data_IF_814985626347
#
_entry.id   IF_814985626347
#
_cell.length_a   1.000
_cell.length_b   1.000
_cell.length_c   1.000
_cell.angle_alpha   90.00
_cell.angle_beta   90.00
_cell.angle_gamma   90.00
#
_symmetry.space_group_name_H-M   'P 1'
#
loop_
_entity.id
_entity.type
_entity.pdbx_description
1 polymer ?
#
# COMPACT_ATOMS: atom_id res chain seq x y z
N UNK A 1 -23.60 17.14 7.55
CA UNK A 1 -23.04 16.28 7.50
C UNK A 1 -22.69 16.66 5.58
N UNK A 2 -23.60 16.48 4.85
CA UNK A 2 -22.90 16.56 3.57
C UNK A 2 -22.14 17.59 3.20
N UNK A 3 -22.08 19.19 3.54
CA UNK A 3 -20.99 19.71 3.66
C UNK A 3 -19.53 19.24 3.84
N UNK A 4 -19.05 18.36 4.94
CA UNK A 4 -17.98 18.45 5.54
C UNK A 4 -17.43 16.98 4.59
N UNK A 5 -18.20 15.91 4.30
CA UNK A 5 -18.20 14.81 3.62
C UNK A 5 -17.19 15.09 2.26
N UNK A 6 -17.54 16.05 1.57
CA UNK A 6 -16.85 16.74 0.38
C UNK A 6 -15.50 17.84 1.09
N UNK A 7 -15.49 17.83 2.33
CA UNK A 7 -14.61 19.23 2.25
C UNK A 7 -13.40 18.20 2.44
N UNK A 8 -11.94 19.50 1.91
CA UNK A 8 -10.82 19.35 2.22
C UNK A 8 -10.06 19.54 3.39
N UNK A 9 -9.23 18.74 3.99
CA UNK A 9 -8.95 18.93 5.58
C UNK A 9 -8.40 20.57 5.11
N UNK A 10 -7.55 21.70 4.88
CA UNK A 10 -7.50 22.78 5.06
C UNK A 10 -9.21 23.86 5.37
N UNK A 11 -9.95 23.16 4.56
CA UNK A 11 -11.20 24.00 4.97
C UNK A 11 -12.20 23.28 6.07
N UNK A 12 -11.81 23.02 6.43
CA UNK A 12 -12.90 22.02 7.61
C UNK A 12 -13.11 23.51 8.86
N UNK A 13 -14.67 23.37 9.14
CA UNK A 13 -14.43 23.99 10.03
C UNK A 13 -14.14 24.03 11.21
N UNK A 14 -13.55 25.36 12.52
CA UNK A 14 -13.91 25.40 13.78
C UNK A 14 -14.27 23.75 14.41
N UNK A 15 -13.34 23.09 15.30
CA UNK A 15 -13.70 21.81 15.93
C UNK A 15 -14.14 20.56 15.59
N UNK A 16 -13.90 20.16 13.88
CA UNK A 16 -13.92 19.62 13.50
C UNK A 16 -13.09 18.45 13.67
N UNK A 17 -13.02 17.43 14.30
CA UNK A 17 -12.49 16.21 14.68
C UNK A 17 -11.59 15.33 13.52
N UNK A 18 -10.53 15.03 13.40
CA UNK A 18 -10.21 13.81 13.14
C UNK A 18 -10.20 12.44 13.29
N UNK A 19 -10.09 11.75 12.68
CA UNK A 19 -9.60 10.40 13.13
C UNK A 19 -8.43 10.08 13.18
N UNK A 20 -8.36 10.53 14.63
CA UNK A 20 -6.52 10.31 14.79
C UNK A 20 -5.87 8.87 14.91
N UNK A 21 -5.27 8.48 14.49
CA UNK A 21 -4.27 7.05 14.57
C UNK A 21 -4.64 6.51 16.07
N UNK A 22 -4.84 5.51 16.05
CA UNK A 22 -5.95 4.30 17.27
C UNK A 22 -6.27 4.85 17.82
N UNK A 23 -7.38 5.76 17.39
CA UNK A 23 -8.39 5.92 18.04
C UNK A 23 -9.29 4.87 18.13
N UNK A 24 -10.30 5.13 19.16
CA UNK A 24 -11.64 3.75 19.44
C UNK A 24 -12.33 4.11 17.83
N UNK A 25 -12.13 4.76 17.07
CA UNK A 25 -12.69 4.95 15.56
C UNK A 25 -11.87 4.22 14.67
N UNK A 26 -10.77 4.97 14.98
CA UNK A 26 -9.74 4.13 13.50
C UNK A 26 -9.98 2.16 13.93
N UNK A 27 -9.34 2.04 15.48
CA UNK A 27 -9.37 1.42 15.49
C UNK A 27 -10.62 0.07 14.94
N UNK A 28 -12.24 0.71 15.05
CA UNK A 28 -13.20 0.30 14.54
C UNK A 28 -13.13 -0.22 12.92
N UNK A 29 -12.90 1.20 12.37
CA UNK A 29 -12.58 1.07 10.94
C UNK A 29 -11.77 -0.16 10.29
N UNK A 30 -10.39 -0.07 11.38
CA UNK A 30 -9.42 -0.91 11.39
C UNK A 30 -9.92 -2.52 10.82
N UNK A 31 -10.38 -2.95 12.11
CA UNK A 31 -10.96 -3.89 12.33
C UNK A 31 -12.04 -4.19 11.35
N UNK A 32 -13.14 -3.79 10.69
CA UNK A 32 -13.97 -3.91 9.64
C UNK A 32 -12.88 -4.23 8.42
N UNK A 33 -12.29 -3.29 7.80
CA UNK A 33 -11.19 -3.88 7.11
C UNK A 33 -10.68 -5.01 7.17
N UNK A 34 -9.94 -5.53 8.27
CA UNK A 34 -9.44 -6.43 8.38
C UNK A 34 -10.95 -7.54 8.45
N UNK A 35 -12.00 -7.62 8.60
CA UNK A 35 -12.89 -8.32 8.64
C UNK A 35 -13.37 -8.61 7.15
N UNK A 36 -13.27 -7.49 6.34
CA UNK A 36 -13.62 -7.58 5.02
C UNK A 36 -13.10 -8.25 4.08
N UNK A 37 -11.42 -8.09 4.36
CA UNK A 37 -10.26 -8.57 4.27
C UNK A 37 -10.29 -9.93 4.49
N UNK A 38 -10.43 -10.87 5.35
CA UNK A 38 -10.81 -11.95 5.75
C UNK A 38 -11.46 -13.21 5.26
N UNK A 39 -13.05 -12.04 5.02
CA UNK A 39 -14.02 -12.70 4.20
C UNK A 39 -13.88 -13.01 2.93
N UNK A 40 -13.26 -12.00 2.41
CA UNK A 40 -13.06 -12.11 0.69
C UNK A 40 -11.74 -13.16 0.84
N UNK A 41 -10.85 -13.73 1.51
CA UNK A 41 -10.08 -14.42 0.97
C UNK A 41 -10.60 -16.09 1.31
N UNK A 42 -11.35 -15.92 2.30
CA UNK A 42 -11.73 -17.51 2.42
C UNK A 42 -13.11 -17.74 1.07
N UNK A 43 -13.60 -16.96 0.57
CA UNK A 43 -14.67 -16.58 -0.23
C UNK A 43 -13.61 -16.79 -1.77
N UNK A 44 -12.23 -16.12 -1.61
CA UNK A 44 -11.68 -16.43 -2.48
C UNK A 44 -10.63 -18.00 -2.77
N UNK A 45 -10.47 -18.32 -1.32
CA UNK A 45 -9.37 -19.73 -1.08
C UNK A 45 -10.59 -20.95 -1.67
N UNK A 46 -12.36 -20.90 -2.09
CA UNK A 46 -13.28 -21.65 -2.22
C UNK A 46 -13.42 -21.27 -3.57
N UNK A 47 -13.22 -20.62 -4.65
CA UNK A 47 -13.74 -20.00 -5.83
C UNK A 47 -12.69 -20.52 -6.70
N UNK A 48 -13.27 -20.72 -7.66
CA UNK A 48 -12.67 -21.68 -9.17
C UNK A 48 -11.47 -20.45 -9.25
N UNK A 49 -10.85 -20.58 -10.06
CA UNK A 49 -9.49 -19.72 -11.20
C UNK A 49 -10.54 -19.36 -11.84
N UNK A 50 -11.44 -19.29 -12.67
CA UNK A 50 -12.03 -18.11 -13.66
C UNK A 50 -12.73 -17.20 -12.19
N UNK A 51 -13.47 -17.50 -11.72
CA UNK A 51 -14.04 -16.39 -10.96
C UNK A 51 -13.36 -15.90 -10.03
N UNK A 52 -11.57 -16.27 -9.62
CA UNK A 52 -10.69 -15.40 -8.50
C UNK A 52 -10.00 -14.48 -9.76
N UNK A 53 -9.62 -14.77 -11.05
CA UNK A 53 -9.39 -13.58 -11.81
C UNK A 53 -10.04 -12.75 -12.33
N UNK A 54 -11.47 -13.06 -12.23
CA UNK A 54 -12.63 -11.80 -12.85
C UNK A 54 -12.45 -11.29 -11.55
N UNK A 55 -12.73 -11.56 -10.53
CA UNK A 55 -12.71 -10.67 -9.10
C UNK A 55 -11.45 -9.60 -8.80
N UNK A 56 -10.31 -10.60 -9.09
CA UNK A 56 -9.04 -9.65 -8.83
C UNK A 56 -9.12 -8.30 -10.18
N UNK A 57 -9.77 -8.88 -11.42
CA UNK A 57 -9.87 -7.73 -12.53
C UNK A 57 -11.03 -6.64 -11.91
N UNK A 58 -12.02 -6.90 -11.43
CA UNK A 58 -13.11 -6.11 -10.97
C UNK A 58 -12.43 -5.04 -9.45
N UNK A 59 -12.06 -6.08 -8.62
CA UNK A 59 -11.27 -5.41 -7.41
C UNK A 59 -10.19 -3.95 -8.04
N UNK A 60 -9.14 -4.34 -9.29
CA UNK A 60 -8.67 -3.66 -9.64
C UNK A 60 -8.95 -2.35 -10.20
N UNK A 61 -9.79 -2.79 -11.04
CA UNK A 61 -10.47 -1.76 -11.77
C UNK A 61 -11.29 -0.74 -11.01
N UNK A 62 -11.68 -1.14 -9.82
CA UNK A 62 -12.43 -0.28 -8.76
C UNK A 62 -11.42 0.25 -8.02
N UNK A 63 -10.43 0.22 -7.88
CA UNK A 63 -9.21 0.82 -7.32
C UNK A 63 -8.46 1.99 -8.35
N UNK A 64 -8.52 1.69 -9.13
CA UNK A 64 -8.40 2.76 -10.31
C UNK A 64 -9.13 3.71 -10.80
N UNK A 65 -10.32 3.53 -10.77
CA UNK A 65 -11.61 4.56 -10.51
C UNK A 65 -11.64 5.20 -9.52
N UNK A 66 -11.46 4.70 -8.52
CA UNK A 66 -11.46 5.21 -6.98
C UNK A 66 -9.99 6.66 -7.02
N UNK A 67 -8.69 5.75 -7.45
CA UNK A 67 -7.84 7.25 -7.39
C UNK A 67 -8.35 8.20 -8.91
N UNK A 68 -9.35 7.57 -9.75
CA UNK A 68 -9.68 9.03 -10.67
C UNK A 68 -10.60 9.55 -9.82
N UNK A 69 -11.53 9.45 -9.18
CA UNK A 69 -12.87 9.66 -8.16
C UNK A 69 -12.16 10.71 -7.69
N UNK A 70 -10.84 10.56 -7.03
CA UNK A 70 -9.77 11.39 -5.69
C UNK A 70 -9.63 12.44 -6.69
N UNK A 71 -9.21 12.78 -8.04
CA UNK A 71 -8.97 13.59 -9.13
C UNK A 71 -9.65 14.23 -8.99
N UNK A 72 -11.11 13.74 -9.51
CA UNK A 72 -12.11 14.41 -9.80
C UNK A 72 -12.95 15.20 -8.75
N UNK A 73 -12.54 14.57 -7.33
CA UNK A 73 -13.29 15.01 -6.35
C UNK A 73 -12.51 16.35 -5.77
N UNK A 74 -10.87 16.32 -5.92
CA UNK A 74 -10.02 17.14 -5.90
C UNK A 74 -10.04 18.88 -6.97
N UNK A 75 -10.58 18.05 -7.74
CA UNK A 75 -10.59 19.27 -8.93
C UNK A 75 -11.84 20.12 -8.86
N UNK A 76 -13.03 19.54 -8.64
CA UNK A 76 -14.66 19.76 -8.28
C UNK A 76 -14.36 20.96 -6.83
N UNK A 77 -13.73 20.54 -6.21
CA UNK A 77 -13.76 21.31 -4.60
C UNK A 77 -12.54 22.38 -5.17
N UNK A 78 -11.82 22.48 -6.12
CA UNK A 78 -10.95 23.26 -6.44
C UNK A 78 -9.56 23.57 -5.56
N UNK A 79 -9.03 22.42 -5.01
CA UNK A 79 -7.77 21.78 -4.14
C UNK A 79 -6.88 20.76 -4.81
N UNK A 80 -7.43 20.65 -6.32
CA UNK A 80 -6.61 20.04 -7.41
C UNK A 80 -5.01 20.79 -7.45
N UNK A 81 -3.92 20.39 -6.80
CA UNK A 81 -2.64 20.85 -6.76
C UNK A 81 -1.91 20.16 -7.54
N UNK A 82 -0.86 19.98 -8.41
CA UNK A 82 0.59 19.32 -9.00
C UNK A 82 1.20 19.11 -7.63
N UNK A 83 1.20 20.15 -6.57
CA UNK A 83 1.79 19.87 -5.43
C UNK A 83 2.00 18.74 -4.55
N UNK A 84 0.28 18.47 -4.45
CA UNK A 84 -0.64 16.89 -4.00
C UNK A 84 -1.00 16.26 -4.41
N UNK A 85 -1.43 16.45 -5.21
CA UNK A 85 -2.23 15.54 -6.57
C UNK A 85 -1.84 14.26 -7.50
N UNK A 86 -0.56 15.06 -7.33
CA UNK A 86 0.18 13.78 -8.80
C UNK A 86 0.16 12.23 -8.39
N UNK A 87 0.23 11.77 -9.32
CA UNK A 87 0.19 9.91 -8.79
C UNK A 87 1.16 9.84 -8.28
N UNK A 88 2.27 10.00 -7.58
CA UNK A 88 3.66 9.71 -7.28
C UNK A 88 3.83 9.47 -5.98
N UNK A 89 2.85 8.90 -5.44
CA UNK A 89 2.85 8.43 -4.12
C UNK A 89 2.58 6.98 -4.30
N UNK A 90 3.49 5.89 -3.45
CA UNK A 90 3.92 4.84 -3.00
C UNK A 90 2.26 3.77 -3.45
N UNK A 91 0.90 4.47 -2.78
CA UNK A 91 -0.77 4.00 -3.26
C UNK A 91 -1.01 4.06 -4.99
N UNK A 92 -0.23 5.25 -5.35
CA UNK A 92 -0.95 5.39 -6.77
C UNK A 92 0.01 4.85 -7.53
N UNK A 93 1.29 4.58 -7.59
CA UNK A 93 2.33 3.38 -8.23
C UNK A 93 1.92 1.95 -7.78
N UNK A 94 1.26 1.40 -6.60
CA UNK A 94 0.88 0.35 -6.17
C UNK A 94 -0.90 -0.05 -6.94
N UNK A 95 -1.12 1.00 -7.36
CA UNK A 95 -2.52 0.69 -8.63
C UNK A 95 -2.24 0.32 -9.98
N UNK A 96 -1.35 0.72 -10.59
CA UNK A 96 -0.75 0.47 -11.49
C UNK A 96 -0.32 -0.56 -11.51
N UNK A 97 0.68 -0.97 -10.81
CA UNK A 97 1.79 -2.22 -10.51
C UNK A 97 0.92 -3.28 -10.50
N UNK A 98 -0.41 -3.44 -9.64
CA UNK A 98 -1.11 -4.76 -9.14
C UNK A 98 -1.82 -4.79 -10.57
N UNK A 99 -2.37 -3.37 -11.13
CA UNK A 99 -3.17 -4.00 -12.50
C UNK A 99 -2.53 -4.19 -13.41
N UNK A 100 -0.98 -3.83 -13.78
CA UNK A 100 -0.47 -4.49 -14.77
C UNK A 100 0.33 -6.15 -14.44
N UNK A 101 0.14 -6.41 -12.83
CA UNK A 101 0.38 -7.74 -12.38
C UNK A 101 -0.89 -8.60 -12.76
N UNK A 102 -2.02 -8.59 -12.34
CA UNK A 102 -3.17 -8.76 -12.32
C UNK A 102 -3.47 -9.30 -14.27
N UNK A 103 -3.16 -8.09 -14.82
CA UNK A 103 -3.37 -8.45 -16.33
C UNK A 103 -2.50 -9.37 -17.25
N UNK A 104 -1.22 -9.34 -16.68
CA UNK A 104 -0.03 -10.02 -17.61
C UNK A 104 0.30 -10.88 -16.89
N UNK A 105 0.18 -11.32 -15.16
CA UNK A 105 0.63 -12.41 -14.89
C UNK A 105 2.19 -12.75 -14.39
N UNK A 106 3.20 -11.37 -14.98
CA UNK A 106 3.98 -11.46 -14.80
C UNK A 106 4.85 -11.59 -13.32
N UNK A 107 5.45 -12.40 -12.60
CA UNK A 107 6.30 -13.30 -11.54
C UNK A 107 7.10 -11.46 -11.01
N UNK A 108 7.45 -10.87 -11.89
CA UNK A 108 8.40 -10.03 -10.95
C UNK A 108 7.26 -8.88 -10.56
N UNK A 109 6.41 -8.33 -11.38
CA UNK A 109 4.96 -7.44 -10.84
C UNK A 109 4.17 -7.97 -9.82
N UNK A 110 3.98 -9.44 -9.55
CA UNK A 110 3.18 -9.97 -8.42
C UNK A 110 4.76 -10.06 -7.27
N UNK A 111 5.68 -10.19 -7.70
CA UNK A 111 6.91 -9.95 -6.22
C UNK A 111 6.74 -8.21 -6.15
N UNK A 112 6.74 -7.65 -6.60
CA UNK A 112 6.93 -6.25 -6.77
C UNK A 112 5.93 -5.69 -5.64
N UNK A 113 4.60 -6.02 -6.20
CA UNK A 113 3.27 -5.93 -5.34
C UNK A 113 3.29 -7.07 -4.06
N UNK A 114 4.06 -7.94 -4.00
CA UNK A 114 4.19 -8.29 -2.42
C UNK A 114 5.34 -7.47 -1.68
N UNK A 115 6.42 -7.37 -2.30
CA UNK A 115 7.25 -7.21 -1.65
C UNK A 115 7.43 -5.42 -1.01
N UNK A 116 6.51 -4.60 -1.68
CA UNK A 116 6.61 -3.35 -1.41
C UNK A 116 4.91 -2.59 -1.36
N UNK A 117 4.48 -2.89 -2.45
CA UNK A 117 2.84 -2.40 -2.38
C UNK A 117 2.15 -2.46 -1.07
N UNK A 118 2.23 -4.18 -0.79
CA UNK A 118 1.10 -4.70 -0.15
C UNK A 118 1.92 -4.38 1.71
N UNK A 119 2.93 -4.52 1.75
CA UNK A 119 3.48 -3.76 3.08
C UNK A 119 2.97 -2.25 3.28
N UNK A 120 3.46 -1.60 2.16
CA UNK A 120 2.99 -0.11 2.12
C UNK A 120 1.63 0.13 2.54
N UNK A 121 0.68 -0.28 1.87
CA UNK A 121 -0.97 -0.78 2.23
C UNK A 121 -1.07 -1.16 3.49
N UNK A 122 -1.19 -1.64 4.22
CA UNK A 122 -0.78 -1.98 5.47
C UNK A 122 -0.36 -1.07 6.28
N UNK A 123 1.03 -0.52 6.39
CA UNK A 123 1.53 0.56 6.98
C UNK A 123 0.49 1.96 7.20
N UNK A 124 -0.15 2.35 5.64
CA UNK A 124 -0.97 3.21 5.21
C UNK A 124 -2.24 3.32 6.46
N UNK A 125 -2.85 1.51 6.47
CA UNK A 125 -4.16 1.30 7.45
C UNK A 125 -3.18 1.77 8.90
N UNK A 126 -2.52 1.18 9.45
CA UNK A 126 -1.93 0.93 10.51
C UNK A 126 -1.98 2.80 11.12
N UNK A 127 -1.22 3.43 10.51
CA UNK A 127 -0.77 4.44 10.73
C UNK A 127 -1.44 5.74 9.17
N UNK A 128 -2.26 5.87 9.13
CA UNK A 128 -2.54 6.65 7.90
C UNK A 128 -2.18 8.28 8.09
N UNK A 129 -1.66 9.05 7.22
CA UNK A 129 -1.57 9.98 6.78
C UNK A 129 -2.38 10.82 6.58
N UNK A 130 -3.97 10.51 6.34
CA UNK A 130 -5.07 11.18 6.16
C UNK A 130 -6.04 11.23 7.54
N UNK A 131 -5.19 10.78 9.07
CA UNK A 131 -6.11 11.04 10.02
C UNK A 131 -6.50 12.39 10.40
N UNK A 132 -6.60 13.16 10.03
CA UNK A 132 -6.73 14.48 9.83
C UNK A 132 -8.20 14.62 9.47
N UNK A 133 -8.71 13.72 8.56
CA UNK A 133 -10.28 13.56 8.14
C UNK A 133 -10.82 13.12 9.30
N UNK A 134 -12.41 13.54 9.15
CA UNK A 134 -13.39 12.52 9.71
C UNK A 134 -13.98 11.09 9.55
N UNK A 135 -14.14 10.04 10.01
CA UNK A 135 -13.98 8.92 9.36
C UNK A 135 -15.22 8.67 8.53
N UNK A 136 -16.54 9.67 8.15
CA UNK A 136 -17.05 9.87 7.47
C UNK A 136 -17.07 11.39 6.70
N UNK A 137 -15.70 11.28 6.07
CA UNK A 137 -15.63 12.02 4.93
C UNK A 137 -15.38 11.16 3.28
N UNK A 138 -15.36 11.85 2.32
CA UNK A 138 -14.79 11.33 1.21
C UNK A 138 -13.52 10.93 1.16
N UNK A 139 -13.23 11.42 1.84
CA UNK A 139 -11.11 11.39 1.57
C UNK A 139 -10.91 10.03 2.60
N UNK A 140 -10.79 9.92 3.89
CA UNK A 140 -11.38 8.99 4.88
C UNK A 140 -11.42 7.24 4.22
N UNK A 141 -12.96 7.30 3.95
CA UNK A 141 -13.55 6.34 3.08
C UNK A 141 -12.89 5.72 1.75
N UNK A 142 -12.29 6.95 1.27
CA UNK A 142 -11.52 6.22 -0.35
C UNK A 142 -10.33 5.70 0.32
N UNK A 143 -9.60 6.32 0.93
CA UNK A 143 -8.23 5.86 1.40
C UNK A 143 -8.46 4.74 2.25
N UNK A 144 -9.21 4.45 3.06
CA UNK A 144 -9.29 3.13 3.51
C UNK A 144 -9.55 2.17 2.48
N UNK A 145 -10.40 2.36 1.93
CA UNK A 145 -10.76 1.19 0.93
C UNK A 145 -10.06 1.38 -0.31
N UNK A 146 -9.13 2.06 -0.50
CA UNK A 146 -8.04 1.60 -2.03
C UNK A 146 -6.82 1.17 -1.04
N UNK A 147 -6.81 1.13 0.10
CA UNK A 147 -5.65 0.53 0.98
C UNK A 147 -6.15 -0.69 1.34
N UNK A 148 -6.87 -1.35 1.34
CA UNK A 148 -7.46 -2.62 2.19
C UNK A 148 -7.66 -3.06 0.36
N UNK A 149 -8.13 -2.74 -0.81
CA UNK A 149 -7.99 -3.32 -1.88
C UNK A 149 -6.52 -3.70 -2.21
N UNK A 150 -5.68 -2.96 -2.27
CA UNK A 150 -4.09 -2.81 -2.35
C UNK A 150 -3.41 -4.12 -1.78
N UNK A 151 -3.60 -3.87 -0.27
CA UNK A 151 -3.38 -5.37 0.49
C UNK A 151 -4.19 -6.37 -0.22
N UNK A 152 -5.36 -6.82 -0.12
CA UNK A 152 -6.55 -7.90 -0.43
C UNK A 152 -5.71 -8.51 -1.80
N UNK A 153 -5.30 -7.63 -2.96
CA UNK A 153 -5.32 -8.33 -4.07
C UNK A 153 -3.68 -9.55 -3.93
N UNK A 154 -2.53 -8.98 -3.16
CA UNK A 154 -1.42 -9.84 -3.27
C UNK A 154 -1.53 -10.51 -2.23
N UNK A 155 -2.79 -10.75 -1.31
CA UNK A 155 -2.90 -11.16 -0.25
C UNK A 155 -3.79 -12.96 -0.63
N UNK A 156 -4.90 -12.72 -2.06
CA UNK A 156 -5.06 -13.58 -2.52
C UNK A 156 -4.61 -14.39 -3.17
N UNK A 157 -3.32 -13.73 -3.70
CA UNK A 157 -2.61 -14.23 -4.37
C UNK A 157 -1.56 -15.42 -3.95
N UNK A 158 -1.04 -15.17 -2.55
CA UNK A 158 -0.62 -16.22 -1.57
C UNK A 158 -1.31 -17.03 -0.83
N UNK A 159 -2.21 -16.61 -0.60
CA UNK A 159 -3.32 -17.54 -0.09
C UNK A 159 -4.00 -18.55 -0.88
N UNK A 160 -4.79 -17.96 -1.42
CA UNK A 160 -5.69 -18.70 -2.41
C UNK A 160 -5.03 -19.19 -3.65
N UNK A 161 -3.98 -18.29 -4.66
CA UNK A 161 -3.67 -18.96 -5.77
C UNK A 161 -2.27 -19.90 -5.66
N UNK A 162 -1.58 -19.74 -4.72
CA UNK A 162 -0.21 -20.50 -4.52
C UNK A 162 0.85 -20.03 -5.14
N UNK A 163 0.79 -18.34 -5.53
CA UNK A 163 1.82 -17.41 -5.30
C UNK A 163 3.16 -17.57 -4.73
N UNK A 164 4.01 -17.65 -4.99
CA UNK A 164 5.33 -18.17 -4.03
C UNK A 164 6.48 -16.71 -4.83
N UNK A 165 6.79 -16.16 -3.67
CA UNK A 165 7.37 -14.56 -3.96
C UNK A 165 8.88 -15.46 -4.03
N UNK A 166 9.76 -14.83 -4.88
CA UNK A 166 11.14 -14.86 -5.39
C UNK A 166 11.66 -13.56 -4.73
N UNK A 167 12.80 -14.63 -3.54
CA UNK A 167 13.45 -13.30 -3.04
C UNK A 167 14.63 -12.69 -4.02
N UNK A 168 14.68 -13.83 -5.27
CA UNK A 168 15.81 -13.47 -6.19
C UNK A 168 15.76 -12.01 -7.07
N UNK A 169 14.09 -11.77 -6.93
CA UNK A 169 13.88 -10.62 -8.00
C UNK A 169 13.81 -9.69 -6.67
N UNK A 170 13.85 -9.50 -5.61
CA UNK A 170 14.04 -8.33 -4.13
C UNK A 170 15.04 -7.24 -4.76
N UNK A 171 16.16 -7.24 -5.19
CA UNK A 171 16.86 -6.47 -5.77
C UNK A 171 16.40 -5.55 -7.26
N UNK A 172 16.02 -6.15 -7.76
CA UNK A 172 14.88 -5.85 -9.17
C UNK A 172 13.87 -4.98 -8.73
N UNK A 173 13.19 -5.54 -7.68
CA UNK A 173 11.94 -4.60 -6.81
C UNK A 173 12.45 -2.96 -6.70
N UNK A 174 13.38 -3.17 -5.45
CA UNK A 174 14.21 -1.91 -5.51
C UNK A 174 14.73 -1.40 -6.64
N UNK A 175 15.17 -1.90 -7.54
CA UNK A 175 15.56 -0.97 -9.08
C UNK A 175 14.23 -0.51 -9.47
N UNK A 176 13.34 -0.83 -9.36
CA UNK A 176 11.94 -0.30 -10.16
C UNK A 176 11.36 0.79 -8.70
N UNK A 177 11.20 0.24 -7.62
CA UNK A 177 11.20 1.85 -6.88
C UNK A 177 12.32 3.04 -6.84
N UNK A 178 13.59 2.51 -6.88
CA UNK A 178 14.59 3.92 -7.22
C UNK A 178 14.30 4.12 -8.32
N UNK A 179 14.06 3.49 -9.63
CA UNK A 179 13.83 4.11 -10.66
C UNK A 179 12.06 5.13 -10.45
N UNK A 180 11.79 4.74 -9.85
CA UNK A 180 10.48 5.92 -9.69
C UNK A 180 10.89 7.44 -8.79
N UNK A 181 11.30 6.60 -7.67
CA UNK A 181 11.46 7.38 -6.55
C UNK A 181 12.85 8.59 -6.72
N UNK A 182 13.68 8.17 -7.51
CA UNK A 182 14.83 9.47 -8.18
C UNK A 182 14.02 10.43 -8.87
N UNK A 183 13.62 10.67 -9.85
CA UNK A 183 12.52 11.45 -10.45
C UNK A 183 11.65 11.92 -9.58
N UNK A 184 11.22 11.05 -8.85
CA UNK A 184 10.03 11.97 -7.65
C UNK A 184 10.81 13.17 -6.77
N UNK A 185 12.29 12.58 -6.41
CA UNK A 185 12.55 12.90 -5.40
C UNK A 185 12.93 14.91 -6.33
N UNK A 186 13.48 14.44 -7.91
CA UNK A 186 13.41 15.41 -8.32
C UNK A 186 12.09 16.63 -8.37
N UNK A 187 11.44 15.89 -8.82
CA UNK A 187 9.80 17.21 -8.57
C UNK A 187 9.67 17.46 -7.05
N UNK A 188 9.89 16.59 -6.13
CA UNK A 188 9.73 17.33 -4.94
C UNK A 188 11.27 18.77 -4.27
N UNK A 189 11.59 18.52 -4.83
CA UNK A 189 12.82 19.63 -5.12
C UNK A 189 12.40 20.78 -5.85
N UNK A 190 11.37 20.44 -7.29
CA UNK A 190 11.12 21.65 -8.13
C UNK A 190 9.76 22.17 -7.76
N UNK A 191 8.51 21.69 -7.39
CA UNK A 191 7.51 21.55 -7.01
C UNK A 191 7.58 21.93 -5.25
N UNK A 192 8.33 22.04 -4.80
CA UNK A 192 8.00 22.27 -2.84
C UNK A 192 7.13 20.96 -2.80
N UNK A 193 6.91 19.93 -3.11
CA UNK A 193 5.81 18.94 -3.26
C UNK A 193 6.62 17.84 -1.98
N UNK A 194 6.09 16.79 -1.08
CA UNK A 194 6.45 15.75 -0.36
C UNK A 194 6.01 14.55 -0.44
N UNK A 195 5.92 14.53 -2.36
CA UNK A 195 5.76 12.45 -2.51
C UNK A 195 6.27 11.81 -1.85
N UNK A 196 5.72 10.38 -2.02
CA UNK A 196 7.01 9.35 -1.26
C UNK A 196 7.39 9.57 0.13
N UNK A 197 7.28 10.65 0.63
CA UNK A 197 7.60 11.25 2.43
C UNK A 197 9.21 10.93 1.68
N UNK A 198 9.76 11.79 0.75
CA UNK A 198 11.22 11.77 0.60
C UNK A 198 11.90 12.77 0.66
N UNK A 199 10.49 14.50 1.64
CA UNK A 199 11.61 15.64 2.08
C UNK A 199 11.17 15.83 3.41
N UNK A 200 10.17 15.16 4.07
CA UNK A 200 9.22 15.23 5.31
C UNK A 200 9.30 14.10 6.28
N UNK A 201 9.14 13.57 7.08
CA UNK A 201 7.99 12.59 7.45
C UNK A 201 6.79 13.01 7.43
N UNK A 202 5.39 12.38 7.14
CA UNK A 202 4.10 12.10 8.10
C UNK A 202 3.96 12.15 9.37
N UNK A 203 3.45 12.89 10.36
CA UNK A 203 3.35 13.14 11.48
C UNK A 203 1.79 11.99 11.81
N UNK A 204 2.18 11.79 13.06
CA UNK A 204 1.35 10.42 13.44
C UNK A 204 1.60 9.41 13.14
N UNK A 205 2.92 9.50 12.55
CA UNK A 205 3.48 7.78 11.73
C UNK A 205 5.07 7.55 12.15
N UNK A 206 5.27 6.52 12.27
CA UNK A 206 6.24 5.68 12.35
C UNK A 206 8.02 6.51 11.83
N UNK A 207 7.80 7.31 10.82
CA UNK A 207 8.72 7.85 10.05
C UNK A 207 8.95 9.11 11.11
N UNK A 208 8.15 9.88 11.56
CA UNK A 208 7.91 10.94 12.60
C UNK A 208 9.19 10.93 13.67
N UNK A 209 9.13 9.34 14.09
CA UNK A 209 9.57 9.02 15.23
C UNK A 209 10.86 9.00 14.43
N UNK A 210 11.81 8.51 13.77
CA UNK A 210 12.79 8.42 12.78
C UNK A 210 13.27 9.63 12.44
N UNK A 211 12.23 10.62 12.01
CA UNK A 211 12.61 12.27 12.21
C UNK A 211 13.68 12.79 13.08
N UNK A 212 12.60 12.67 14.25
CA UNK A 212 13.16 12.96 15.38
C UNK A 212 14.36 12.27 16.33
N UNK A 213 14.96 11.08 15.71
CA UNK A 213 15.64 9.91 16.22
C UNK A 213 17.12 10.52 14.71
N UNK A 214 16.83 10.63 14.00
CA UNK A 214 17.86 10.90 13.11
C UNK A 214 18.04 12.05 12.66
N UNK A 215 17.13 13.04 12.15
CA UNK A 215 16.85 14.31 11.88
C UNK A 215 16.36 14.00 10.57
N UNK A 216 16.59 15.18 9.63
CA UNK A 216 15.91 15.38 8.43
C UNK A 216 17.25 15.54 7.01
N UNK A 217 17.84 14.95 6.47
CA UNK A 217 17.25 13.92 5.95
C UNK A 217 17.48 12.46 6.53
N UNK A 218 17.66 12.45 7.70
CA UNK A 218 18.11 10.83 8.28
C UNK A 218 17.28 10.09 8.27
N UNK A 219 15.77 10.24 8.20
CA UNK A 219 14.85 9.19 9.33
C UNK A 219 14.73 8.45 7.44
N UNK A 220 15.27 8.93 6.28
CA UNK A 220 15.53 7.41 5.10
C UNK A 220 16.30 6.49 5.40
N UNK A 221 17.02 6.81 6.43
CA UNK A 221 18.20 5.47 6.96
C UNK A 221 17.33 4.69 7.57
N UNK A 222 16.45 4.73 8.33
CA UNK A 222 16.00 3.72 9.21
C UNK A 222 14.73 3.17 8.30
N UNK A 223 14.17 4.06 7.73
CA UNK A 223 13.01 3.56 7.00
C UNK A 223 13.87 2.87 5.79
N UNK A 224 14.64 2.62 5.22
CA UNK A 224 15.53 1.68 4.50
C UNK A 224 15.54 0.65 4.70
N UNK A 225 16.15 0.58 6.55
CA UNK A 225 16.37 -0.78 7.35
C UNK A 225 14.91 -1.41 7.88
N UNK A 226 13.43 -0.62 7.88
CA UNK A 226 12.72 -0.87 8.39
C UNK A 226 12.00 -1.74 7.30
N UNK A 227 12.40 -1.43 5.51
CA UNK A 227 12.33 -2.39 4.58
C UNK A 227 12.78 -3.71 4.76
N UNK A 228 13.94 -3.58 4.92
CA UNK A 228 14.60 -4.53 4.73
C UNK A 228 14.03 -5.73 5.93
N UNK A 229 13.78 -5.19 6.96
CA UNK A 229 13.07 -5.87 8.46
C UNK A 229 11.86 -6.55 7.76
N UNK A 230 10.96 -5.49 7.24
CA UNK A 230 9.39 -6.19 6.55
C UNK A 230 9.76 -7.36 5.36
N UNK A 231 10.98 -7.02 4.89
CA UNK A 231 11.09 -8.42 3.54
C UNK A 231 11.44 -9.59 4.23
N UNK A 232 12.68 -9.43 5.38
CA UNK A 232 13.07 -10.46 6.08
C UNK A 232 11.44 -11.27 6.60
N UNK A 233 10.53 -10.37 7.62
CA UNK A 233 9.73 -11.34 7.92
C UNK A 233 8.89 -11.36 6.34
N UNK A 234 8.50 -10.96 5.82
CA UNK A 234 7.18 -11.54 4.61
C UNK A 234 7.96 -12.76 3.77
N UNK A 235 9.33 -12.85 3.55
CA UNK A 235 10.32 -14.25 2.70
C UNK A 235 10.40 -15.40 3.92
N UNK A 236 10.89 -14.90 4.89
CA UNK A 236 11.24 -16.12 6.16
C UNK A 236 10.54 -16.92 5.96
N UNK A 237 9.27 -17.31 6.14
CA UNK A 237 8.40 -18.57 5.94
C UNK A 237 8.56 -19.29 4.67
N UNK A 238 8.63 -18.78 3.56
CA UNK A 238 9.47 -19.27 2.56
C UNK A 238 9.94 -19.54 2.42
N UNK A 239 11.11 -19.43 3.24
CA UNK A 239 12.79 -19.78 2.79
C UNK A 239 12.64 -21.13 3.54
N UNK A 240 12.11 -20.23 4.93
CA UNK A 240 12.39 -22.04 5.85
C UNK A 240 11.45 -23.41 5.14
N UNK A 241 10.14 -22.90 4.41
CA UNK A 241 9.26 -24.41 3.28
C UNK A 241 10.56 -24.61 2.38
N UNK A 242 10.97 -23.85 1.60
CA UNK A 242 12.05 -24.15 0.82
C UNK A 242 13.22 -25.47 1.23
N UNK A 243 13.68 -24.62 2.31
CA UNK A 243 14.54 -25.64 3.06
C UNK A 243 14.25 -27.03 3.76
N UNK A 244 12.83 -27.13 4.10
CA UNK A 244 12.36 -28.20 4.51
C UNK A 244 12.26 -29.16 3.32
N UNK A 245 11.74 -28.89 1.87
CA UNK A 245 11.40 -29.78 1.11
C UNK A 245 12.75 -29.83 -0.07
N UNK A 246 13.84 -29.18 0.80
CA UNK A 246 15.15 -29.87 0.02
C UNK A 246 15.60 -31.35 0.75
N UNK A 247 15.29 -31.08 2.27
CA UNK A 247 15.83 -32.63 3.36
C UNK A 247 14.56 -33.08 2.79
N UNK A 248 13.43 -33.36 2.21
CA UNK A 248 12.59 -34.74 2.37
C UNK A 248 13.17 -35.40 1.04
N UNK A 249 13.41 -34.69 -0.22
CA UNK A 249 13.67 -35.62 -1.17
C UNK A 249 15.16 -36.05 -1.18
N UNK A 250 15.51 -37.21 -0.72
CA UNK A 250 17.02 -37.76 -1.28
C UNK A 250 17.65 -37.46 -2.33
N UNK A 251 18.62 -37.23 -2.21
CA UNK A 251 19.18 -37.08 -3.70
C UNK A 251 19.27 -38.42 -4.68
N UNK A 252 18.78 -38.67 -5.86
CA UNK A 252 18.48 -39.76 -6.67
C UNK A 252 19.86 -39.76 -7.56
N UNK A 253 20.82 -39.27 -6.96
CA UNK A 253 22.31 -39.13 -7.90
C UNK A 253 23.63 -39.69 -6.50
N UNK A 254 23.49 -41.13 -6.86
CA UNK A 254 24.91 -41.78 -6.61
C UNK A 254 24.22 -43.16 -7.25
N UNK A 255 23.72 -43.52 -7.77
CA UNK A 255 24.19 -45.14 -8.75
C UNK A 255 24.34 -45.13 -10.01
#
# INVERSE_FOLDING_TARGET
>A
MDEIFWTHQSDFPEGVLGTPNFSPTHLTWLSVSIAIIIIAVLIMKKSGTPLRKGTQRVLIIVAAVLEISRWIWAAIIGHYTVVEMLPLHLCSLSIWMEMAAVFSGKQLLRDFCYCLCMPGALAALLTPDWSAYPFFSFQYLHSVTVHSLLFLIPLIWVVSEGFRPNFRNLPKCFGILMLFAIPVFGINLLLGSNYLFLREAPKDTPLELFETLCGNPGYILPLFLLIIVVWILLYFPWAVADLRRSRTTPSETEA
#
